data_IF_206872731540
#
_entry.id   IF_206872731540
#
_cell.length_a   1.000
_cell.length_b   1.000
_cell.length_c   1.000
_cell.angle_alpha   90.00
_cell.angle_beta   90.00
_cell.angle_gamma   90.00
#
_symmetry.space_group_name_H-M   'P 1'
#
loop_
_entity.id
_entity.type
_entity.pdbx_description
1 polymer ?
#
# COMPACT_ATOMS: atom_id res chain seq x y z
N UNK A 1 1.81 -10.19 16.21
CA UNK A 1 0.93 -9.95 16.80
C UNK A 1 0.36 -11.32 16.64
N UNK A 2 -1.10 -11.40 17.36
CA UNK A 2 -1.79 -12.24 17.09
C UNK A 2 -2.90 -11.25 16.45
N UNK A 3 -3.74 -11.69 15.24
CA UNK A 3 -4.57 -10.86 14.76
C UNK A 3 -6.05 -11.08 14.90
N UNK A 4 -6.54 -11.63 15.75
CA UNK A 4 -7.73 -12.02 15.86
C UNK A 4 -8.34 -10.98 16.81
N UNK A 5 -9.43 -9.97 16.03
CA UNK A 5 -10.07 -9.41 17.06
C UNK A 5 -9.10 -8.15 16.89
N UNK A 6 -7.96 -8.15 16.22
CA UNK A 6 -7.24 -6.64 16.30
C UNK A 6 -8.19 -6.09 15.10
N UNK A 7 -7.91 -4.92 14.65
CA UNK A 7 -8.40 -3.56 14.00
C UNK A 7 -7.40 -3.24 12.73
N UNK A 8 -7.56 -3.51 11.46
CA UNK A 8 -6.53 -3.37 10.40
C UNK A 8 -7.36 -2.48 9.26
N UNK A 9 -6.59 -1.12 9.31
CA UNK A 9 -6.49 -0.09 8.24
C UNK A 9 -6.20 -0.40 7.05
N UNK A 10 -6.92 -0.79 5.46
CA UNK A 10 -6.23 -0.94 4.86
C UNK A 10 -6.73 0.72 3.49
N UNK A 11 -5.63 1.55 2.93
CA UNK A 11 -5.75 2.26 2.39
C UNK A 11 -5.77 1.66 0.95
N UNK A 12 -6.42 2.00 -0.30
CA UNK A 12 -6.92 0.96 -1.42
C UNK A 12 -7.12 0.18 -1.14
N UNK A 13 -7.89 -0.03 -0.39
CA UNK A 13 -8.75 -1.46 0.10
C UNK A 13 -10.28 -1.87 -0.64
N UNK A 14 -10.31 -1.18 -1.41
CA UNK A 14 -11.33 -1.26 -2.65
C UNK A 14 -10.96 -2.62 -3.50
N UNK A 15 -9.99 -2.78 -4.46
CA UNK A 15 -9.67 -3.72 -4.86
C UNK A 15 -8.18 -4.13 -5.26
N UNK A 16 -7.32 -4.94 -5.58
CA UNK A 16 -6.10 -5.48 -6.46
C UNK A 16 -5.29 -5.94 -5.06
N UNK A 17 -4.50 -5.29 -4.73
CA UNK A 17 -3.82 -5.49 -3.19
C UNK A 17 -4.05 -5.67 -2.10
N UNK A 18 -5.22 -4.28 -2.44
CA UNK A 18 -5.48 -3.64 -0.83
C UNK A 18 -7.06 -4.61 -0.48
N UNK A 19 -7.40 -5.11 -1.42
CA UNK A 19 -8.15 -6.12 -1.38
C UNK A 19 -7.82 -7.14 -0.64
N UNK A 20 -6.86 -7.88 -1.36
CA UNK A 20 -6.55 -8.68 -0.88
C UNK A 20 -5.79 -9.22 0.31
N UNK A 21 -5.02 -7.97 0.40
CA UNK A 21 -4.76 -8.05 2.36
C UNK A 21 -5.88 -7.66 3.04
N UNK A 22 -6.96 -6.91 2.78
CA UNK A 22 -8.42 -6.99 3.61
C UNK A 22 -8.62 -8.08 3.51
N UNK A 23 -9.15 -9.14 2.89
CA UNK A 23 -9.25 -10.64 3.15
C UNK A 23 -8.37 -11.68 3.93
N UNK A 24 -7.31 -11.18 3.52
CA UNK A 24 -6.00 -12.05 4.30
C UNK A 24 -6.01 -11.68 5.69
N UNK A 25 -6.05 -10.27 6.37
CA UNK A 25 -6.77 -10.23 7.93
C UNK A 25 -8.24 -10.69 8.08
N UNK A 26 -8.95 -10.39 7.47
CA UNK A 26 -9.97 -11.22 7.94
C UNK A 26 -10.27 -12.74 8.23
N UNK A 27 -9.63 -13.38 7.20
CA UNK A 27 -9.13 -14.73 6.81
C UNK A 27 -8.32 -14.84 8.41
N UNK A 28 -7.12 -13.94 9.01
CA UNK A 28 -6.86 -14.17 10.59
C UNK A 28 -7.61 -14.15 11.63
N UNK A 29 -9.12 -12.97 11.87
CA UNK A 29 -10.31 -12.96 12.70
C UNK A 29 -9.72 -11.51 12.95
N UNK A 30 -8.92 -10.87 12.14
CA UNK A 30 -9.19 -9.34 12.56
C UNK A 30 -10.13 -8.53 11.64
N UNK A 31 -10.65 -7.03 12.60
CA UNK A 31 -11.69 -6.33 11.77
C UNK A 31 -11.03 -5.74 10.83
N UNK A 32 -11.98 -5.23 9.85
CA UNK A 32 -11.44 -4.87 8.63
C UNK A 32 -12.17 -2.94 8.84
N UNK A 33 -11.13 -1.98 8.47
CA UNK A 33 -11.59 -0.67 8.34
C UNK A 33 -10.82 -0.46 6.72
N UNK A 34 -11.67 -0.44 5.64
CA UNK A 34 -11.28 -0.70 3.97
C UNK A 34 -11.14 1.17 3.69
N UNK A 35 -10.11 1.59 2.96
CA UNK A 35 -10.31 2.93 2.82
C UNK A 35 -10.38 2.95 1.16
N UNK A 36 -11.18 3.55 0.10
CA UNK A 36 -10.39 3.96 -1.02
C UNK A 36 -11.26 5.20 -1.65
N UNK A 37 -11.32 5.50 -2.77
CA UNK A 37 -12.07 6.92 -3.30
C UNK A 37 -13.46 5.69 -4.11
N UNK A 38 -13.12 4.65 -3.78
CA UNK A 38 -14.26 3.94 -5.36
C UNK A 38 -15.22 3.15 -4.23
N UNK A 39 -16.14 3.95 -3.45
CA UNK A 39 -17.23 2.81 -2.86
C UNK A 39 -17.57 1.89 -3.29
N UNK A 40 -18.14 1.34 -4.49
CA UNK A 40 -18.73 0.19 -4.98
C UNK A 40 -17.62 -0.77 -5.06
N UNK A 41 -16.33 -0.60 -4.91
CA UNK A 41 -15.31 -1.69 -4.39
C UNK A 41 -14.92 -1.75 -3.26
N UNK A 42 -15.03 -0.85 -2.47
CA UNK A 42 -15.10 -1.03 -0.99
C UNK A 42 -16.47 -1.63 -0.44
N UNK A 43 -17.37 -1.80 -0.91
CA UNK A 43 -19.13 -2.40 -0.71
C UNK A 43 -18.75 -4.10 -0.90
N UNK A 44 -17.78 -4.09 -2.11
CA UNK A 44 -17.72 -5.47 -2.32
C UNK A 44 -16.95 -6.20 -1.41
N UNK A 45 -15.86 -5.30 -1.29
CA UNK A 45 -14.47 -6.16 -0.14
C UNK A 45 -15.48 -6.40 1.14
N UNK A 46 -16.05 -5.00 1.58
CA UNK A 46 -16.57 -4.95 3.13
C UNK A 46 -17.58 -6.22 3.32
N UNK A 47 -18.09 -6.07 2.12
CA UNK A 47 -18.81 -7.59 2.11
C UNK A 47 -18.24 -9.03 2.28
N UNK A 48 -17.60 -9.06 1.71
CA UNK A 48 -16.75 -10.55 1.40
C UNK A 48 -16.00 -10.28 3.20
N UNK A 49 -15.22 -9.48 3.69
CA UNK A 49 -14.50 -9.43 5.06
C UNK A 49 -15.63 -9.93 5.91
N UNK A 50 -17.04 -9.04 5.71
CA UNK A 50 -18.29 -9.67 6.82
C UNK A 50 -18.77 -11.17 6.49
N UNK A 51 -18.55 -12.01 5.42
CA UNK A 51 -18.84 -13.44 4.89
C UNK A 51 -18.15 -14.32 5.70
N UNK A 52 -16.45 -13.49 6.23
CA UNK A 52 -15.71 -14.44 6.59
C UNK A 52 -15.92 -14.24 8.09
N UNK A 53 -16.40 -13.57 9.20
CA UNK A 53 -17.20 -13.77 10.59
C UNK A 53 -16.90 -12.27 11.09
N UNK A 54 -15.98 -11.84 10.60
CA UNK A 54 -15.23 -10.26 11.18
C UNK A 54 -16.12 -9.10 10.80
N UNK A 55 -15.87 -7.87 11.55
CA UNK A 55 -16.70 -6.69 11.39
C UNK A 55 -16.17 -6.20 10.49
N UNK A 56 -16.54 -5.72 9.63
CA UNK A 56 -15.90 -4.46 8.49
C UNK A 56 -16.50 -3.25 8.23
N UNK A 57 -15.72 -2.62 7.62
CA UNK A 57 -16.45 -1.18 7.08
C UNK A 57 -16.06 -0.37 6.38
N UNK A 58 -16.32 0.28 5.12
CA UNK A 58 -16.45 1.32 4.16
C UNK A 58 -15.94 2.57 5.23
N UNK A 59 -14.87 3.20 4.22
CA UNK A 59 -14.86 4.69 4.52
C UNK A 59 -14.22 5.04 2.87
N UNK A 60 -14.84 6.20 2.82
CA UNK A 60 -14.52 6.92 1.42
C UNK A 60 -13.51 7.84 2.17
N UNK A 61 -12.10 7.48 1.34
CA UNK A 61 -11.29 8.31 2.14
C UNK A 61 -10.10 9.08 0.63
N UNK A 62 -9.46 10.13 0.30
CA UNK A 62 -8.78 10.74 -0.28
C UNK A 62 -7.34 10.33 0.22
N UNK A 63 -6.35 9.65 0.37
CA UNK A 63 -5.08 9.74 0.99
C UNK A 63 -4.18 10.88 0.80
N UNK A 64 -4.24 11.67 -0.28
CA UNK A 64 -3.75 12.89 -0.32
C UNK A 64 -4.12 14.30 0.38
N UNK A 65 -5.20 14.19 0.83
CA UNK A 65 -5.91 15.21 1.60
C UNK A 65 -5.33 14.76 3.12
N UNK A 66 -4.88 15.90 3.62
CA UNK A 66 -4.79 15.40 5.29
C UNK A 66 -5.92 15.41 6.25
N UNK A 67 -6.98 16.52 6.02
CA UNK A 67 -8.18 16.51 7.19
C UNK A 67 -8.73 15.35 6.34
N UNK A 68 -8.93 14.36 5.57
CA UNK A 68 -9.52 13.62 5.41
C UNK A 68 -8.96 12.34 5.90
N UNK A 69 -7.69 12.04 5.48
CA UNK A 69 -6.87 11.07 6.35
C UNK A 69 -7.53 10.81 8.20
N UNK A 70 -6.78 12.58 8.74
CA UNK A 70 -7.42 12.77 10.35
C UNK A 70 -8.57 11.75 10.51
N UNK A 71 -9.55 12.55 10.32
CA UNK A 71 -10.65 12.37 10.62
C UNK A 71 -11.30 10.79 10.18
N UNK A 72 -10.69 10.41 9.17
CA UNK A 72 -11.53 8.88 8.67
C UNK A 72 -10.76 8.36 9.88
N UNK A 73 -9.36 8.05 9.95
CA UNK A 73 -8.83 7.88 11.51
C UNK A 73 -9.35 8.30 12.75
N UNK A 74 -10.21 9.03 12.92
CA UNK A 74 -10.67 9.55 13.85
C UNK A 74 -12.14 8.29 14.16
N UNK A 75 -12.87 8.18 12.78
CA UNK A 75 -14.19 7.70 12.66
C UNK A 75 -13.85 6.28 12.97
N UNK A 76 -12.73 5.82 12.33
CA UNK A 76 -12.53 4.11 12.30
C UNK A 76 -12.12 4.21 13.97
N UNK A 77 -11.49 4.69 15.19
CA UNK A 77 -11.16 4.49 16.39
C UNK A 77 -12.32 4.86 17.19
N UNK A 78 -13.57 5.58 16.55
CA UNK A 78 -14.81 5.53 17.10
C UNK A 78 -15.44 4.47 17.28
N UNK A 79 -15.68 3.72 15.77
CA UNK A 79 -16.37 2.33 15.39
C UNK A 79 -15.76 1.36 15.95
N UNK A 80 -14.51 1.26 15.83
CA UNK A 80 -13.88 -0.08 16.62
C UNK A 80 -13.37 -0.14 17.72
N UNK A 81 -13.15 0.88 18.37
CA UNK A 81 -12.43 1.31 19.95
C UNK A 81 -10.96 1.44 19.93
N UNK A 82 -10.22 0.88 18.30
CA UNK A 82 -8.82 0.36 18.26
C UNK A 82 -8.27 1.03 16.66
N UNK A 83 -7.19 0.92 17.35
CA UNK A 83 -6.66 0.59 15.33
C UNK A 83 -4.86 -0.27 15.62
N UNK A 84 -4.74 -1.30 15.07
CA UNK A 84 -3.74 -2.30 15.43
C UNK A 84 -3.02 -2.33 14.21
N UNK A 85 -3.04 -2.19 13.59
CA UNK A 85 -2.60 -2.13 11.77
C UNK A 85 -3.20 -1.21 10.93
N UNK A 86 -2.07 -0.31 10.52
CA UNK A 86 -1.91 0.48 9.09
C UNK A 86 -1.67 0.00 7.75
N UNK A 87 -2.60 -0.25 7.05
CA UNK A 87 -1.59 -0.54 5.23
C UNK A 87 -1.44 0.60 4.85
N UNK A 88 -0.51 0.87 4.36
CA UNK A 88 -0.55 2.08 3.79
C UNK A 88 -0.32 1.58 2.21
N UNK A 89 -1.77 1.30 1.68
CA UNK A 89 -1.35 0.69 0.24
C UNK A 89 -1.63 1.61 -0.90
N UNK A 90 -2.60 2.37 -0.60
CA UNK A 90 -2.99 3.30 -1.92
C UNK A 90 -2.08 4.03 -3.05
N UNK A 91 -2.11 3.62 -3.92
CA UNK A 91 -1.20 3.79 -4.80
C UNK A 91 -1.71 4.20 -6.26
N UNK A 92 -1.02 4.97 -7.35
CA UNK A 92 -1.38 5.40 -8.68
C UNK A 92 -0.03 5.78 -9.28
N UNK A 93 -0.29 5.17 -10.70
CA UNK A 93 1.04 5.81 -11.61
C UNK A 93 0.66 6.98 -12.74
N UNK A 94 1.69 7.67 -12.76
CA UNK A 94 1.62 8.84 -14.25
C UNK A 94 2.57 8.26 -14.42
N UNK A 95 2.92 7.51 -15.80
CA UNK A 95 4.12 6.99 -16.45
C UNK A 95 4.28 8.28 -17.30
N UNK A 96 5.68 8.74 -17.10
CA UNK A 96 6.11 9.49 -18.72
C UNK A 96 8.00 9.70 -18.72
N UNK A 97 8.02 8.94 -19.89
CA UNK A 97 9.94 9.93 -20.07
C UNK A 97 10.11 11.52 -19.12
N UNK A 98 11.18 11.33 -18.39
CA UNK A 98 11.84 13.03 -18.31
C UNK A 98 11.64 13.74 -19.32
N UNK A 99 12.39 12.97 -20.10
CA UNK A 99 12.30 13.67 -21.45
C UNK A 99 11.84 12.81 -22.43
N UNK A 100 11.53 13.26 -23.36
CA UNK A 100 10.99 12.15 -25.27
C UNK A 100 11.32 13.19 -26.03
N UNK A 101 12.14 12.22 -26.89
CA UNK A 101 13.05 13.10 -28.09
C UNK A 101 12.71 12.28 -29.42
N UNK A 102 12.10 12.66 -30.25
CA UNK A 102 11.97 12.59 -31.55
C UNK A 102 12.94 13.44 -32.64
N UNK A 103 13.80 12.25 -33.71
CA UNK A 103 13.76 12.96 -34.47
C UNK A 103 14.68 14.62 -34.22
N UNK A 104 16.27 14.42 -33.16
CA UNK A 104 16.56 15.22 -32.48
C UNK A 104 16.00 16.37 -31.68
N UNK A 105 14.56 16.15 -31.80
CA UNK A 105 14.01 17.47 -31.04
C UNK A 105 13.34 16.65 -29.84
N UNK A 106 13.60 17.55 -28.48
CA UNK A 106 12.48 17.32 -27.38
C UNK A 106 11.08 17.68 -27.79
N UNK A 107 10.25 16.47 -27.82
CA UNK A 107 8.31 16.46 -28.48
C UNK A 107 7.89 16.60 -27.22
N UNK A 108 7.76 16.09 -25.87
CA UNK A 108 7.58 15.54 -24.76
C UNK A 108 8.25 16.12 -23.54
N UNK A 109 7.81 16.09 -22.00
CA UNK A 109 8.46 16.19 -20.80
C UNK A 109 7.57 15.82 -20.03
N UNK A 110 8.09 14.95 -18.87
CA UNK A 110 7.24 14.68 -17.29
C UNK A 110 6.38 15.98 -17.31
N UNK A 111 5.26 16.37 -16.97
CA UNK A 111 4.85 17.71 -16.20
C UNK A 111 4.84 17.47 -14.97
N UNK A 112 4.87 18.41 -14.04
CA UNK A 112 4.57 18.96 -12.68
C UNK A 112 3.83 18.31 -12.04
N UNK A 113 2.53 18.24 -12.90
CA UNK A 113 1.35 17.83 -12.62
C UNK A 113 1.53 15.82 -12.71
N UNK A 114 2.01 15.53 -13.51
CA UNK A 114 1.87 13.98 -13.71
C UNK A 114 3.34 13.35 -12.13
N UNK A 115 4.04 14.53 -11.73
CA UNK A 115 5.11 14.53 -10.84
C UNK A 115 4.13 14.74 -10.00
N UNK A 116 3.56 15.37 -9.55
CA UNK A 116 3.13 16.26 -8.43
C UNK A 116 2.12 15.01 -7.84
N UNK A 117 0.71 14.27 -8.57
CA UNK A 117 -0.03 13.65 -8.44
C UNK A 117 0.06 12.01 -7.71
N UNK A 118 1.37 11.40 -8.17
CA UNK A 118 2.20 10.44 -8.02
C UNK A 118 2.73 10.74 -6.70
N UNK A 119 3.33 11.80 -6.46
CA UNK A 119 4.07 12.16 -5.10
C UNK A 119 2.87 12.15 -4.01
N UNK A 120 2.08 12.63 -4.41
CA UNK A 120 0.68 13.32 -3.55
C UNK A 120 -0.25 11.85 -2.73
N UNK A 121 -0.43 11.33 -3.58
CA UNK A 121 -0.86 10.00 -3.22
C UNK A 121 0.41 8.52 -2.91
N UNK A 122 1.17 8.90 -3.66
CA UNK A 122 2.14 7.29 -3.49
C UNK A 122 3.27 7.69 -2.23
N UNK A 123 3.47 9.01 -1.89
CA UNK A 123 4.76 9.31 -0.66
C UNK A 123 4.13 10.25 0.25
N UNK A 124 3.14 11.43 -0.14
CA UNK A 124 2.52 12.45 1.07
C UNK A 124 1.59 11.32 1.73
N UNK A 125 0.20 10.57 0.76
CA UNK A 125 -0.30 9.76 1.21
C UNK A 125 -0.06 9.04 2.22
N UNK A 126 0.96 7.97 1.85
CA UNK A 126 1.43 6.88 2.97
C UNK A 126 2.27 7.85 4.40
N UNK A 127 2.82 9.01 4.05
CA UNK A 127 3.49 9.88 5.24
C UNK A 127 1.94 10.30 5.89
N UNK A 128 0.89 10.76 5.52
CA UNK A 128 -0.24 10.72 6.72
C UNK A 128 -0.89 9.95 7.15
N UNK A 129 -0.67 8.93 6.34
CA UNK A 129 -1.55 7.61 7.09
C UNK A 129 -0.47 7.02 7.84
N UNK A 130 0.65 6.98 7.84
CA UNK A 130 1.62 6.41 8.86
C UNK A 130 1.78 7.09 9.92
N UNK A 131 1.47 8.83 9.79
CA UNK A 131 1.51 9.84 10.77
C UNK A 131 0.30 9.98 11.82
N UNK A 132 -0.57 9.72 11.30
CA UNK A 132 -2.20 9.77 11.82
C UNK A 132 -2.03 8.41 12.61
N UNK A 133 -1.79 6.94 11.86
CA UNK A 133 -2.33 6.13 12.51
C UNK A 133 -0.93 5.90 13.82
N UNK A 134 -0.11 6.48 13.76
CA UNK A 134 0.85 6.58 14.88
C UNK A 134 0.58 6.88 16.02
N UNK A 135 -0.15 8.24 15.81
CA UNK A 135 -0.56 9.25 17.14
C UNK A 135 -1.60 8.20 17.64
N UNK A 136 -2.85 7.93 16.82
CA UNK A 136 -3.74 7.24 17.64
C UNK A 136 -3.25 5.71 18.32
N UNK A 137 -2.26 5.09 18.07
CA UNK A 137 -2.20 3.90 18.78
C UNK A 137 -1.48 4.23 19.65
N UNK A 138 -0.55 5.13 19.65
CA UNK A 138 -0.18 6.01 20.88
C UNK A 138 -1.05 6.39 21.64
N UNK A 139 -1.85 7.19 21.38
CA UNK A 139 -3.16 7.83 22.37
C UNK A 139 -3.87 6.37 22.78
N UNK A 140 -3.89 5.54 21.94
CA UNK A 140 -5.12 4.22 22.50
C UNK A 140 -3.92 3.45 23.73
N UNK A 141 -2.31 4.02 23.38
CA UNK A 141 -1.81 2.92 24.55
C UNK A 141 -1.53 1.13 23.67
N UNK A 142 -1.96 1.16 22.53
CA UNK A 142 -2.24 -0.39 22.20
C UNK A 142 -0.77 -0.94 21.47
N UNK A 143 0.07 -0.05 20.82
CA UNK A 143 1.11 -0.61 20.04
C UNK A 143 0.36 -1.04 18.78
N UNK A 144 1.41 -1.41 17.57
CA UNK A 144 0.95 -1.66 16.44
C UNK A 144 1.69 -1.86 15.20
N UNK A 145 1.31 -1.99 14.45
CA UNK A 145 2.17 -2.08 13.61
C UNK A 145 1.80 -1.09 11.69
N UNK A 146 2.60 -0.49 11.26
CA UNK A 146 2.49 -0.12 9.74
C UNK A 146 3.40 -1.03 9.00
N UNK A 147 2.70 -0.26 8.08
CA UNK A 147 2.39 -2.09 6.68
C UNK A 147 2.63 -0.83 5.39
N UNK A 148 3.79 -0.41 5.26
CA UNK A 148 3.45 0.82 3.72
C UNK A 148 4.37 -0.55 2.41
N UNK A 149 3.52 -0.23 1.67
CA UNK A 149 3.55 -0.54 -0.05
C UNK A 149 4.28 0.40 -0.95
N UNK A 150 5.85 -0.34 -0.55
CA UNK A 150 7.03 -0.25 -1.66
C UNK A 150 6.66 -0.66 -2.97
N UNK A 151 7.64 -0.74 -3.51
CA UNK A 151 7.66 -1.21 -5.30
C UNK A 151 9.46 -2.10 -5.48
N UNK A 152 9.48 -2.66 -6.36
CA UNK A 152 10.92 -3.35 -6.91
C UNK A 152 10.98 -1.95 -7.82
N UNK A 153 10.22 -0.63 -8.29
CA UNK A 153 10.62 0.17 -9.16
C UNK A 153 11.08 1.58 -8.31
N UNK A 154 11.54 1.09 -6.94
CA UNK A 154 12.34 1.85 -6.18
C UNK A 154 13.64 1.77 -6.42
N UNK A 155 14.16 1.04 -7.27
CA UNK A 155 15.55 0.80 -7.30
C UNK A 155 16.04 1.61 -8.97
N UNK A 156 14.57 2.35 -9.43
CA UNK A 156 14.39 2.83 -10.55
C UNK A 156 14.03 2.11 -11.73
N UNK A 157 12.93 2.88 -12.67
CA UNK A 157 12.00 2.44 -13.37
C UNK A 157 12.36 2.90 -15.09
N UNK A 158 12.45 2.75 -16.00
CA UNK A 158 12.36 3.71 -16.96
C UNK A 158 11.01 4.24 -17.35
N UNK A 159 10.60 5.27 -17.02
CA UNK A 159 9.70 6.07 -17.34
C UNK A 159 8.61 6.62 -16.32
N UNK A 160 9.56 6.09 -15.41
CA UNK A 160 8.94 6.21 -13.81
C UNK A 160 9.31 6.84 -12.67
N UNK A 161 9.88 8.28 -12.87
CA UNK A 161 10.68 9.26 -12.10
C UNK A 161 9.81 9.66 -10.65
N UNK A 162 8.92 10.08 -11.27
CA UNK A 162 7.97 9.99 -10.12
C UNK A 162 7.65 8.88 -9.02
N UNK A 163 6.94 8.09 -9.75
CA UNK A 163 6.79 6.74 -8.87
C UNK A 163 8.34 6.20 -8.01
N UNK A 164 9.39 5.96 -8.46
CA UNK A 164 10.83 5.91 -8.58
C UNK A 164 10.63 6.36 -7.31
N UNK A 165 10.90 7.35 -7.26
CA UNK A 165 11.32 8.41 -5.86
C UNK A 165 10.14 8.34 -5.05
N UNK A 166 8.61 8.22 -5.40
CA UNK A 166 8.02 7.87 -3.94
C UNK A 166 8.28 6.90 -3.40
N UNK A 167 8.15 5.39 -4.12
CA UNK A 167 8.49 4.27 -3.40
C UNK A 167 9.85 4.14 -2.78
N UNK A 168 10.84 5.03 -3.15
CA UNK A 168 12.40 4.55 -2.29
C UNK A 168 12.36 5.73 -1.26
N UNK A 169 11.55 6.72 -1.52
CA UNK A 169 10.83 7.50 0.06
C UNK A 169 10.15 6.41 0.66
N UNK A 170 9.34 5.69 0.62
CA UNK A 170 8.51 4.60 1.30
C UNK A 170 9.65 4.21 2.20
N UNK A 171 10.36 3.69 1.53
CA UNK A 171 11.45 2.77 2.21
C UNK A 171 12.30 3.58 3.21
N UNK A 172 12.42 4.69 2.62
CA UNK A 172 13.48 5.35 4.09
C UNK A 172 12.18 5.71 5.00
N UNK A 173 11.45 6.29 5.24
CA UNK A 173 10.34 6.23 5.57
C UNK A 173 10.00 5.16 7.06
N UNK A 174 10.39 3.94 6.35
CA UNK A 174 9.55 2.77 7.15
C UNK A 174 11.04 2.61 8.09
N UNK A 175 12.43 3.10 7.73
CA UNK A 175 13.39 2.70 8.05
C UNK A 175 13.31 3.73 9.47
N UNK A 176 12.91 4.81 9.23
CA UNK A 176 12.90 6.31 10.19
C UNK A 176 11.52 5.94 10.82
N UNK A 177 10.40 5.57 10.62
CA UNK A 177 9.70 5.18 11.75
C UNK A 177 9.72 3.99 12.52
N UNK A 178 10.29 3.33 11.87
CA UNK A 178 11.05 2.15 12.95
C UNK A 178 11.47 2.32 13.87
N UNK A 179 12.67 3.15 14.29
CA UNK A 179 13.33 3.57 15.15
C UNK A 179 12.59 4.68 16.03
N UNK A 180 12.03 5.76 14.78
CA UNK A 180 11.00 6.60 16.32
C UNK A 180 10.21 5.91 16.98
N UNK A 181 9.47 5.24 16.71
CA UNK A 181 8.26 4.56 17.14
C UNK A 181 8.32 3.49 17.81
N UNK A 182 9.85 2.63 17.94
CA UNK A 182 9.60 1.33 18.81
C UNK A 182 9.53 1.77 20.50
N UNK A 183 9.85 2.98 21.05
CA UNK A 183 9.42 3.16 22.29
C UNK A 183 8.02 2.65 22.72
N UNK A 184 6.98 2.95 21.49
CA UNK A 184 5.82 2.98 21.81
C UNK A 184 5.25 1.56 21.51
N UNK A 185 5.96 0.77 21.42
CA UNK A 185 5.55 -0.70 20.74
C UNK A 185 4.99 -0.78 19.65
N UNK A 186 5.16 0.29 18.70
CA UNK A 186 4.71 0.47 17.28
C UNK A 186 6.07 -0.38 16.23
N UNK A 187 5.59 -1.47 15.22
CA UNK A 187 6.69 -1.48 14.64
C UNK A 187 6.34 -1.34 13.09
N UNK A 188 7.25 -0.70 12.17
CA UNK A 188 7.05 -0.41 10.84
C UNK A 188 7.45 -1.42 9.81
N UNK A 189 6.96 -2.14 8.57
CA UNK A 189 7.43 -2.58 7.86
C UNK A 189 7.13 -2.43 6.52
N UNK A 190 7.88 -3.04 5.27
CA UNK A 190 7.23 -2.45 4.10
C UNK A 190 7.28 -3.62 3.32
N UNK A 191 6.67 -4.01 1.93
CA UNK A 191 6.29 -4.89 1.13
C UNK A 191 6.96 -4.01 0.05
N UNK A 192 7.86 -4.97 -0.94
CA UNK A 192 8.04 -4.11 -2.41
C UNK A 192 7.83 -5.54 -3.52
N UNK A 193 6.20 -5.22 -4.43
CA UNK A 193 5.76 -6.12 -4.94
C UNK A 193 6.71 -5.87 -6.31
N UNK A 194 6.86 -7.16 -6.91
CA UNK A 194 6.91 -6.60 -8.30
C UNK A 194 5.57 -6.78 -9.06
N UNK A 195 5.43 -7.33 -10.34
CA UNK A 195 4.48 -7.21 -10.90
C UNK A 195 3.49 -7.98 -10.35
N UNK A 196 2.18 -7.77 -10.15
CA UNK A 196 1.42 -8.32 -9.77
C UNK A 196 -0.17 -8.04 -10.74
N UNK A 197 -0.27 -9.03 -10.59
CA UNK A 197 -2.36 -9.06 -11.40
C UNK A 197 -2.70 -8.55 -10.31
N UNK A 198 -3.43 -7.13 -11.21
CA UNK A 198 -4.35 -6.44 -10.57
C UNK A 198 -5.29 -5.86 -11.91
N UNK A 199 -6.20 -5.27 -11.68
CA UNK A 199 -7.33 -4.57 -12.43
C UNK A 199 -6.70 -3.42 -13.24
N UNK A 200 -5.06 -3.06 -12.99
CA UNK A 200 -5.13 -1.86 -13.88
C UNK A 200 -4.44 -2.56 -15.12
N UNK A 201 -4.13 -4.05 -14.98
CA UNK A 201 -3.41 -4.65 -16.26
C UNK A 201 -4.25 -4.80 -17.15
N UNK A 202 -5.66 -4.91 -16.86
CA UNK A 202 -6.73 -5.62 -17.46
C UNK A 202 -7.29 -4.47 -19.03
N UNK A 203 -6.67 -3.42 -18.85
CA UNK A 203 -6.38 -2.22 -19.81
C UNK A 203 -4.89 -2.28 -21.05
N UNK A 204 -4.23 -3.53 -20.58
CA UNK A 204 -3.32 -3.26 -21.24
C UNK A 204 -3.40 -4.10 -22.57
N UNK A 205 -2.39 -3.68 -23.33
CA UNK A 205 -2.41 -4.86 -24.46
C UNK A 205 -1.74 -6.00 -24.12
N UNK A 206 -1.64 -7.68 -25.19
CA UNK A 206 -1.55 -8.91 -24.16
C UNK A 206 -0.19 -9.18 -24.48
N UNK A 207 0.03 -8.41 -25.52
CA UNK A 207 2.25 -8.48 -25.87
C UNK A 207 2.87 -7.73 -24.66
N UNK A 208 2.44 -6.31 -23.98
CA UNK A 208 2.99 -6.06 -22.93
C UNK A 208 2.79 -6.77 -21.92
N UNK A 209 1.93 -7.37 -21.61
CA UNK A 209 1.48 -8.41 -20.14
C UNK A 209 2.93 -9.56 -20.71
N UNK A 210 3.30 -9.85 -22.17
CA UNK A 210 3.88 -11.21 -22.57
C UNK A 210 5.74 -10.88 -21.74
N UNK A 211 5.55 -9.82 -22.37
CA UNK A 211 7.11 -8.95 -22.04
C UNK A 211 7.48 -8.71 -20.64
N UNK A 212 6.26 -8.21 -19.84
CA UNK A 212 6.22 -7.96 -18.17
C UNK A 212 6.95 -9.73 -17.68
N UNK A 213 5.97 -10.77 -18.17
CA UNK A 213 6.27 -11.83 -17.95
C UNK A 213 7.54 -12.69 -17.93
N UNK A 214 7.99 -12.40 -19.21
CA UNK A 214 8.97 -12.99 -19.82
C UNK A 214 9.90 -12.05 -19.11
N UNK A 215 10.25 -10.92 -18.59
CA UNK A 215 11.47 -10.26 -17.61
C UNK A 215 10.82 -10.86 -16.34
N UNK A 216 10.44 -11.80 -15.47
CA UNK A 216 10.44 -11.90 -14.09
C UNK A 216 10.85 -13.45 -14.43
N UNK A 217 11.75 -14.04 -13.70
CA UNK A 217 12.28 -15.61 -13.93
C UNK A 217 11.74 -16.09 -13.46
N UNK A 218 10.71 -16.00 -12.66
CA UNK A 218 9.79 -16.90 -12.05
C UNK A 218 8.66 -17.48 -13.14
N UNK A 219 8.60 -16.41 -14.92
CA UNK A 219 7.94 -16.69 -15.32
C UNK A 219 6.11 -16.69 -15.87
N UNK A 220 5.71 -15.69 -14.56
CA UNK A 220 4.78 -15.33 -14.12
C UNK A 220 4.58 -14.06 -13.22
N UNK A 221 3.16 -13.01 -13.71
CA UNK A 221 3.16 -12.38 -12.30
C UNK A 221 2.87 -13.22 -11.05
N UNK A 222 3.21 -12.19 -10.17
CA UNK A 222 2.44 -12.93 -8.63
C UNK A 222 1.05 -12.38 -8.55
N UNK A 223 0.02 -13.45 -7.45
CA UNK A 223 -0.81 -13.08 -7.68
C UNK A 223 -1.38 -11.83 -6.40
N UNK A 224 -2.17 -10.53 -5.73
CA UNK A 224 -2.45 -10.60 -4.88
C UNK A 224 -2.20 -10.94 -3.59
N UNK A 225 -2.85 -12.04 -3.53
CA UNK A 225 -3.05 -12.80 -2.39
C UNK A 225 -1.15 -13.04 -1.87
N UNK A 226 -0.20 -13.35 -2.40
CA UNK A 226 1.20 -13.04 -2.33
C UNK A 226 1.74 -12.22 -1.83
N UNK A 227 1.45 -10.90 -2.17
CA UNK A 227 1.30 -9.96 -1.57
C UNK A 227 1.12 -9.56 -0.26
N UNK A 228 -0.79 -10.21 0.07
CA UNK A 228 -1.19 -10.29 1.33
C UNK A 228 -0.54 -11.18 2.06
N UNK A 229 -0.34 -11.93 1.47
CA UNK A 229 0.92 -13.19 2.73
C UNK A 229 2.16 -12.51 3.22
N UNK A 230 2.44 -11.50 2.45
CA UNK A 230 3.89 -10.99 2.90
C UNK A 230 3.51 -9.70 4.03
N UNK A 231 2.67 -9.02 4.05
CA UNK A 231 1.50 -8.24 5.21
C UNK A 231 1.29 -8.69 5.95
N UNK A 232 0.75 -10.05 6.10
CA UNK A 232 0.30 -11.08 7.26
C UNK A 232 1.59 -11.04 8.04
N UNK A 233 2.91 -11.85 7.64
CA UNK A 233 4.22 -11.94 7.78
C UNK A 233 4.61 -10.86 8.51
N UNK A 234 4.45 -9.70 8.07
CA UNK A 234 4.80 -8.51 8.79
C UNK A 234 4.40 -8.02 10.12
N UNK A 235 2.79 -8.42 10.32
CA UNK A 235 2.16 -8.04 10.85
C UNK A 235 2.48 -9.31 12.18
N UNK A 236 2.43 -10.35 11.85
CA UNK A 236 2.67 -11.21 13.13
C UNK A 236 3.82 -11.88 13.41
N UNK A 237 4.47 -11.34 12.41
CA UNK A 237 6.43 -11.23 13.03
C UNK A 237 6.73 -10.40 14.28
N UNK A 238 6.75 -10.49 15.97
CA UNK A 238 7.07 -9.19 16.20
C UNK A 238 8.28 -8.85 16.30
N UNK A 239 9.36 -9.67 15.46
CA UNK A 239 10.80 -8.99 15.43
C UNK A 239 10.81 -8.39 13.83
N UNK A 240 10.13 -8.71 13.18
CA UNK A 240 10.11 -7.53 11.93
C UNK A 240 9.99 -6.21 12.56
N UNK A 241 10.71 -5.40 11.35
CA UNK A 241 10.66 -3.95 11.72
C UNK A 241 11.67 -3.18 10.80
N UNK A 242 11.73 -2.21 10.44
CA UNK A 242 12.66 -1.12 9.62
C UNK A 242 13.02 -2.26 8.52
N UNK A 243 12.45 -2.75 7.86
CA UNK A 243 13.02 -3.38 6.89
C UNK A 243 11.76 -4.02 5.45
N UNK A 244 11.84 -3.81 4.80
CA UNK A 244 11.23 -4.27 3.03
C UNK A 244 11.55 -5.98 2.67
N UNK A 245 10.11 -6.82 2.72
CA UNK A 245 10.14 -7.70 2.14
C UNK A 245 10.22 -7.52 0.47
N UNK A 246 10.60 -7.60 -0.24
CA UNK A 246 10.55 -8.52 -1.95
C UNK A 246 10.01 -9.17 -2.32
N UNK A 247 8.81 -9.22 -3.01
CA UNK A 247 7.73 -10.34 -3.81
C UNK A 247 7.88 -9.90 -4.86
N UNK A 248 8.85 -10.44 -6.02
CA UNK A 248 8.94 -10.00 -7.26
C UNK A 248 9.44 -11.43 -8.03
N UNK A 249 9.49 -12.42 -7.91
CA UNK A 249 9.62 -13.55 -8.65
C UNK A 249 11.47 -12.96 -8.83
N UNK A 250 12.03 -13.02 -8.38
CA UNK A 250 13.66 -12.27 -8.63
C UNK A 250 13.65 -11.37 -9.29
N UNK A 251 12.73 -10.96 -9.60
CA UNK A 251 12.98 -9.93 -10.62
C UNK A 251 13.59 -8.60 -10.59
N UNK A 252 14.76 -8.26 -11.01
CA UNK A 252 15.23 -6.97 -10.98
C UNK A 252 15.06 -6.00 -12.22
N UNK A 253 15.30 -4.36 -11.81
CA UNK A 253 15.04 -3.56 -12.85
C UNK A 253 15.98 -2.77 -12.59
#
# INVERSE_FOLDING_TARGET
MQLNGKVAVITGGGRGIGRAMALAFAQKGAHVAALDLNEKDLDTTVRECRALGVRAEAYICNVAVEDAVSSTLDRVVNDFGRLDVMANNAGITKDALLVKVQDGKVVNKMSLQQWQAVIDVNLTGVFLGGREAAARMIELGNGGVIINTSSISRAGNMGQTNYSAAKAGVVAMTTVWAKELARYGIRVGAIAPGFTRTEILDSMRPEMIEKMVAAVPLKRMAEPAEMAHAAIFIAENDYFSGRVIEVDGAQRL
#
